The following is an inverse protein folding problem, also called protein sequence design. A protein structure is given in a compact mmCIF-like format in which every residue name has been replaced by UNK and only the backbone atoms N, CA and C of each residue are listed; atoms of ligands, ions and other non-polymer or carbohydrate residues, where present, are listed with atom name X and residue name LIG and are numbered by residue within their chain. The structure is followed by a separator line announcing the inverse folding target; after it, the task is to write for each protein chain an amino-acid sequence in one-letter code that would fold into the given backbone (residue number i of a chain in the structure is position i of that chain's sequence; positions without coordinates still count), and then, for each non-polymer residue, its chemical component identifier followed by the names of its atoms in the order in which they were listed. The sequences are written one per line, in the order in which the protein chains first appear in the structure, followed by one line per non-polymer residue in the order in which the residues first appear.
data_IF_417001817833
#
_entry.id   IF_417001817833
#
_cell.length_a   1.000
_cell.length_b   1.000
_cell.length_c   1.000
_cell.angle_alpha   90.00
_cell.angle_beta   90.00
_cell.angle_gamma   90.00
#
_symmetry.space_group_name_H-M   'P 1'
#
loop_
_entity.id
_entity.type
_entity.pdbx_description
1 polymer ?
#
# COMPACT_ATOMS: atom_id res chain seq x y z
N UNK A 1 -45.14 -63.72 -52.45
CA UNK A 1 -44.24 -62.12 -51.85
C UNK A 1 -45.38 -61.63 -50.53
N UNK A 2 -46.76 -61.88 -50.33
CA UNK A 2 -47.14 -60.98 -49.37
C UNK A 2 -47.23 -61.53 -47.89
N UNK A 3 -46.84 -63.20 -47.98
CA UNK A 3 -46.42 -63.66 -46.83
C UNK A 3 -45.49 -63.94 -46.10
N UNK A 4 -44.24 -63.35 -46.95
CA UNK A 4 -43.10 -63.52 -47.07
C UNK A 4 -42.79 -61.98 -45.68
N UNK A 5 -43.02 -61.00 -46.30
CA UNK A 5 -43.26 -59.62 -45.93
C UNK A 5 -43.91 -59.47 -44.20
N UNK A 6 -44.92 -60.35 -43.80
CA UNK A 6 -45.63 -60.29 -42.71
C UNK A 6 -44.88 -61.04 -41.56
N UNK A 7 -43.83 -62.08 -42.50
CA UNK A 7 -42.75 -63.07 -41.21
C UNK A 7 -42.00 -61.92 -40.57
N UNK A 8 -41.35 -61.00 -41.97
CA UNK A 8 -39.86 -60.29 -41.27
C UNK A 8 -40.49 -59.42 -40.60
N UNK A 9 -41.79 -58.86 -40.21
CA UNK A 9 -42.44 -57.83 -39.16
C UNK A 9 -42.02 -59.05 -37.75
N UNK A 10 -42.77 -59.98 -37.89
CA UNK A 10 -42.39 -60.89 -36.31
C UNK A 10 -41.07 -61.14 -36.17
N UNK A 11 -39.76 -60.99 -37.04
CA UNK A 11 -38.75 -61.62 -36.85
C UNK A 11 -37.42 -60.33 -36.52
N UNK A 12 -38.15 -59.05 -36.79
CA UNK A 12 -37.87 -57.70 -36.75
C UNK A 12 -38.81 -56.63 -35.47
N UNK A 13 -39.39 -56.82 -34.67
CA UNK A 13 -40.18 -56.30 -34.38
C UNK A 13 -39.76 -54.53 -34.78
N UNK A 14 -40.48 -53.92 -35.06
CA UNK A 14 -40.10 -52.48 -35.71
C UNK A 14 -40.30 -51.54 -33.47
N UNK A 15 -39.09 -51.14 -33.04
CA UNK A 15 -38.82 -50.73 -31.93
C UNK A 15 -39.80 -49.33 -32.40
N UNK A 16 -41.15 -49.05 -32.41
CA UNK A 16 -42.11 -48.22 -31.87
C UNK A 16 -42.36 -47.64 -30.88
N UNK A 17 -41.43 -47.76 -29.76
CA UNK A 17 -41.16 -46.94 -28.40
C UNK A 17 -41.04 -45.66 -29.09
N UNK A 18 -41.66 -44.72 -28.46
CA UNK A 18 -41.36 -43.44 -29.01
C UNK A 18 -40.27 -43.17 -27.48
N UNK A 19 -39.22 -42.73 -28.72
CA UNK A 19 -38.05 -42.65 -28.03
C UNK A 19 -37.73 -41.77 -27.06
N UNK A 20 -38.15 -42.25 -25.85
CA UNK A 20 -37.59 -41.02 -24.75
C UNK A 20 -36.83 -39.92 -25.35
N UNK A 21 -37.68 -38.66 -25.26
CA UNK A 21 -36.37 -37.54 -26.11
C UNK A 21 -35.78 -37.41 -24.85
N UNK A 22 -34.26 -38.18 -25.44
CA UNK A 22 -33.28 -37.69 -24.73
C UNK A 22 -32.48 -36.66 -25.68
N UNK A 23 -33.36 -35.40 -26.23
CA UNK A 23 -32.57 -34.15 -26.45
C UNK A 23 -31.00 -34.19 -26.27
N UNK A 24 -30.26 -34.43 -26.89
CA UNK A 24 -28.74 -33.79 -26.58
C UNK A 24 -28.34 -32.85 -26.18
N UNK A 25 -28.30 -32.78 -25.10
CA UNK A 25 -28.09 -31.01 -23.99
C UNK A 25 -27.56 -30.40 -25.08
N UNK A 26 -28.01 -29.48 -25.41
CA UNK A 26 -27.02 -28.58 -26.52
C UNK A 26 -26.19 -28.35 -26.02
N UNK A 27 -25.10 -27.83 -26.99
CA UNK A 27 -23.59 -27.18 -26.88
C UNK A 27 -23.91 -26.27 -25.99
N UNK A 28 -24.78 -25.22 -26.12
CA UNK A 28 -25.26 -24.40 -25.84
C UNK A 28 -25.92 -24.75 -24.57
N UNK A 29 -26.78 -25.42 -24.09
CA UNK A 29 -27.23 -25.31 -22.59
C UNK A 29 -26.15 -25.68 -21.64
N UNK A 30 -25.13 -26.86 -22.33
CA UNK A 30 -23.56 -27.16 -21.57
C UNK A 30 -23.11 -25.85 -21.18
N UNK A 31 -23.05 -24.82 -22.08
CA UNK A 31 -22.27 -23.77 -21.90
C UNK A 31 -22.57 -23.15 -20.89
N UNK A 32 -24.35 -22.92 -21.03
CA UNK A 32 -24.60 -21.88 -19.83
C UNK A 32 -24.80 -22.41 -18.20
N UNK A 33 -25.02 -23.97 -18.60
CA UNK A 33 -24.90 -24.62 -16.84
C UNK A 33 -23.87 -24.12 -16.51
N UNK A 34 -22.78 -23.90 -16.81
CA UNK A 34 -21.36 -24.05 -16.63
C UNK A 34 -21.06 -22.47 -16.06
N UNK A 35 -21.63 -21.58 -16.96
CA UNK A 35 -21.91 -19.95 -17.12
C UNK A 35 -22.73 -19.33 -15.76
N UNK A 36 -23.83 -20.42 -15.35
CA UNK A 36 -25.19 -20.04 -14.60
C UNK A 36 -24.61 -19.75 -13.24
N UNK A 37 -23.78 -20.21 -12.80
CA UNK A 37 -22.77 -19.93 -10.98
C UNK A 37 -22.44 -18.38 -11.21
N UNK A 38 -22.08 -17.62 -12.14
CA UNK A 38 -21.81 -16.25 -12.82
C UNK A 38 -22.74 -15.51 -12.53
N UNK A 39 -24.06 -16.09 -13.20
CA UNK A 39 -24.70 -14.83 -13.82
C UNK A 39 -25.95 -14.64 -12.76
N UNK A 40 -25.70 -15.92 -11.33
CA UNK A 40 -26.64 -15.40 -10.23
C UNK A 40 -25.88 -14.38 -9.49
N UNK A 41 -27.04 -13.32 -9.41
CA UNK A 41 -26.63 -12.32 -8.57
C UNK A 41 -26.12 -12.15 -7.28
N UNK A 42 -25.86 -13.17 -6.75
CA UNK A 42 -24.95 -13.40 -5.44
C UNK A 42 -23.83 -14.10 -5.57
N UNK A 43 -23.34 -14.52 -6.77
CA UNK A 43 -21.98 -14.59 -6.92
C UNK A 43 -21.37 -13.75 -7.84
N UNK A 44 -22.28 -12.68 -8.73
CA UNK A 44 -21.76 -11.25 -9.22
C UNK A 44 -21.75 -10.54 -7.88
N UNK A 45 -22.22 -10.19 -7.30
CA UNK A 45 -21.88 -9.41 -5.77
C UNK A 45 -20.67 -9.74 -5.45
N UNK A 46 -20.19 -10.67 -4.57
CA UNK A 46 -19.45 -11.26 -4.76
C UNK A 46 -17.93 -11.40 -5.57
N UNK A 47 -18.29 -11.29 -6.70
CA UNK A 47 -17.13 -11.32 -7.59
C UNK A 47 -16.95 -9.92 -7.57
N UNK A 48 -17.66 -8.89 -7.65
CA UNK A 48 -17.52 -7.61 -7.97
C UNK A 48 -17.01 -6.76 -6.57
N UNK A 49 -17.43 -7.44 -5.26
CA UNK A 49 -16.61 -6.92 -4.17
C UNK A 49 -14.98 -7.41 -4.23
N UNK A 50 -15.00 -9.20 -4.75
CA UNK A 50 -13.19 -9.24 -4.56
C UNK A 50 -12.66 -7.91 -6.14
N UNK A 51 -13.20 -7.80 -7.16
CA UNK A 51 -12.55 -6.65 -7.81
C UNK A 51 -11.91 -5.93 -7.27
N UNK A 52 -13.21 -5.11 -7.02
CA UNK A 52 -13.01 -3.54 -5.58
C UNK A 52 -12.01 -4.15 -4.86
N UNK A 53 -11.99 -5.09 -4.03
CA UNK A 53 -10.58 -4.98 -3.25
C UNK A 53 -9.82 -5.40 -3.82
N UNK A 54 -9.20 -5.96 -4.98
CA UNK A 54 -7.64 -6.30 -5.45
C UNK A 54 -7.45 -4.89 -5.70
N UNK A 55 -8.01 -4.14 -6.65
CA UNK A 55 -7.78 -2.92 -6.81
C UNK A 55 -7.50 -2.25 -6.00
N UNK A 56 -8.18 -1.99 -5.10
CA UNK A 56 -8.01 -1.17 -3.53
C UNK A 56 -6.73 -1.98 -3.49
N UNK A 57 -6.00 -3.23 -2.81
CA UNK A 57 -5.09 -3.49 -2.48
C UNK A 57 -3.84 -3.32 -3.39
N UNK A 58 -3.60 -3.31 -4.82
CA UNK A 58 -2.67 -3.02 -5.62
C UNK A 58 -2.52 -0.93 -5.13
N UNK A 59 -3.43 -0.45 -5.68
CA UNK A 59 -3.85 1.04 -5.57
C UNK A 59 -2.68 1.01 -3.88
N UNK A 60 -3.32 0.24 -2.77
CA UNK A 60 -2.30 0.60 -1.18
C UNK A 60 -0.96 0.18 -1.80
N UNK A 61 -0.43 -0.98 -1.59
CA UNK A 61 0.53 -1.52 -2.38
C UNK A 61 1.41 -0.26 -2.95
N UNK A 62 1.03 0.43 -3.83
CA UNK A 62 1.67 1.12 -4.88
C UNK A 62 1.69 2.61 -4.50
N UNK A 63 0.73 2.97 -3.18
CA UNK A 63 0.21 4.29 -3.14
C UNK A 63 1.86 4.20 -1.25
N UNK A 64 1.86 2.92 -0.54
CA UNK A 64 2.68 2.76 0.11
C UNK A 64 4.54 2.56 0.04
N UNK A 65 4.75 2.35 -1.51
CA UNK A 65 5.86 2.09 -1.83
C UNK A 65 5.98 4.00 -2.45
N UNK A 66 5.14 4.76 -2.82
CA UNK A 66 5.42 6.44 -3.04
C UNK A 66 5.57 6.85 -1.72
N UNK A 67 4.85 6.33 -0.49
CA UNK A 67 4.70 7.33 -0.10
C UNK A 67 6.27 7.36 1.21
N UNK A 68 6.50 6.01 1.17
CA UNK A 68 8.10 5.02 1.56
C UNK A 68 9.42 5.91 0.96
N UNK A 69 9.38 5.96 -0.33
CA UNK A 69 10.33 7.06 -1.00
C UNK A 69 10.28 8.13 -0.34
N UNK A 70 9.17 8.72 -0.47
CA UNK A 70 8.93 10.07 -0.02
C UNK A 70 9.88 10.13 2.04
N UNK A 71 9.16 9.17 2.73
CA UNK A 71 9.89 9.58 3.73
C UNK A 71 11.45 9.70 3.80
N UNK A 72 11.35 8.47 2.91
CA UNK A 72 13.41 8.16 2.85
C UNK A 72 14.00 9.43 2.45
N UNK A 73 13.06 10.13 2.13
CA UNK A 73 14.17 11.40 0.79
C UNK A 73 13.88 12.59 2.08
N UNK A 74 13.23 12.59 3.08
CA UNK A 74 12.84 13.38 4.11
C UNK A 74 14.40 13.02 4.75
N UNK A 75 14.12 12.32 5.46
CA UNK A 75 15.10 11.24 6.80
C UNK A 75 16.11 12.09 5.73
N UNK A 76 17.02 11.77 4.43
CA UNK A 76 18.23 11.43 3.64
C UNK A 76 18.65 13.01 3.67
N UNK A 77 17.49 14.03 3.90
CA UNK A 77 17.71 15.82 3.58
C UNK A 77 17.89 16.22 5.06
N UNK A 78 17.08 15.36 6.05
CA UNK A 78 17.39 16.02 7.59
C UNK A 78 18.54 15.38 7.71
N UNK A 79 19.09 14.13 7.32
CA UNK A 79 20.66 13.24 7.72
C UNK A 79 21.40 14.65 7.14
N UNK A 80 21.57 15.27 5.82
CA UNK A 80 22.55 15.40 4.99
C UNK A 80 22.64 17.25 6.15
N UNK A 81 21.50 17.83 6.51
CA UNK A 81 21.58 19.40 7.44
C UNK A 81 21.99 19.00 8.81
N UNK A 82 21.89 17.71 9.71
CA UNK A 82 22.59 17.01 10.67
C UNK A 82 23.77 17.42 10.68
N UNK A 83 24.16 16.81 9.41
CA UNK A 83 25.59 16.63 9.43
C UNK A 83 26.40 18.04 8.52
N UNK A 84 25.56 18.60 8.47
CA UNK A 84 26.15 20.17 8.01
C UNK A 84 27.02 20.20 6.80
N UNK A 85 27.64 19.43 6.16
CA UNK A 85 27.94 18.80 4.78
C UNK A 85 27.41 17.72 4.35
N UNK A 86 27.86 17.63 3.17
CA UNK A 86 27.34 16.60 1.77
C UNK A 86 28.33 16.09 1.42
N UNK A 87 29.03 15.12 2.33
CA UNK A 87 30.27 14.41 1.68
C UNK A 87 29.93 13.52 0.58
N UNK A 88 30.66 13.42 -0.65
CA UNK A 88 29.99 12.78 -1.73
C UNK A 88 30.14 11.04 -1.32
N UNK A 89 30.59 10.42 -0.16
CA UNK A 89 30.75 9.12 0.47
C UNK A 89 29.46 8.61 1.31
N UNK A 90 29.28 9.91 1.99
CA UNK A 90 27.85 9.78 2.53
C UNK A 90 26.81 9.63 1.87
N UNK A 91 26.68 10.58 0.56
CA UNK A 91 25.53 10.30 -0.28
C UNK A 91 25.40 9.17 -0.96
N UNK A 92 26.64 8.82 -1.22
CA UNK A 92 26.64 7.26 -1.90
C UNK A 92 26.40 6.40 -1.09
N UNK A 93 26.91 6.50 0.44
CA UNK A 93 26.13 5.21 1.38
C UNK A 93 24.54 5.38 1.59
N UNK A 94 24.41 6.85 1.77
CA UNK A 94 22.68 6.77 1.38
C UNK A 94 22.02 6.25 0.13
N UNK A 95 22.12 6.55 -1.06
CA UNK A 95 21.79 6.29 -2.17
C UNK A 95 21.65 4.20 -2.02
N UNK A 96 23.06 4.24 -1.93
CA UNK A 96 23.09 2.40 -1.87
C UNK A 96 22.47 2.30 -0.36
N UNK A 97 22.15 2.34 0.75
CA UNK A 97 21.63 1.87 1.90
C UNK A 97 20.27 2.29 1.59
N UNK A 98 19.53 2.69 1.32
CA UNK A 98 17.81 3.05 0.82
C UNK A 98 17.37 3.09 -0.25
N UNK A 99 18.23 2.65 -1.19
CA UNK A 99 17.60 2.17 -2.70
C UNK A 99 18.20 1.08 -3.03
N UNK A 100 19.43 0.87 -3.33
CA UNK A 100 20.23 -0.11 -4.27
C UNK A 100 20.19 -1.46 -3.37
N UNK A 101 21.07 -1.48 -2.03
CA UNK A 101 20.44 -2.36 -1.15
C UNK A 101 20.03 -2.32 0.26
N UNK A 102 18.72 -1.85 0.19
CA UNK A 102 17.97 -1.60 1.36
C UNK A 102 18.02 -2.27 3.07
N UNK A 103 18.44 -1.34 3.26
CA UNK A 103 18.86 -1.57 4.95
C UNK A 103 18.24 -1.17 6.00
N UNK A 104 16.93 -2.17 6.67
CA UNK A 104 15.60 -0.94 7.29
C UNK A 104 16.54 -0.89 8.64
N UNK A 105 17.75 -1.85 8.66
CA UNK A 105 18.35 -1.54 10.30
C UNK A 105 19.38 -0.17 10.34
N UNK A 106 19.72 0.27 9.15
CA UNK A 106 20.52 1.58 9.24
C UNK A 106 19.49 2.70 8.71
N UNK A 107 18.33 2.42 8.21
CA UNK A 107 17.56 3.27 8.17
C UNK A 107 17.05 3.39 9.39
N UNK A 108 16.83 2.64 10.07
CA UNK A 108 16.25 2.89 11.42
C UNK A 108 17.14 3.86 12.66
N UNK A 109 18.06 3.23 12.53
CA UNK A 109 19.33 3.81 13.40
C UNK A 109 19.50 5.41 12.54
N UNK A 110 19.55 5.70 11.69
CA UNK A 110 19.84 7.22 11.12
C UNK A 110 18.55 7.64 11.49
N UNK A 111 17.38 6.70 11.89
CA UNK A 111 16.33 7.89 11.79
C UNK A 111 16.56 8.64 13.22
N UNK A 112 16.59 7.44 14.21
CA UNK A 112 16.37 7.67 15.16
C UNK A 112 17.84 8.91 15.47
N UNK A 113 19.16 8.67 14.97
CA UNK A 113 19.93 9.62 15.41
C UNK A 113 19.71 11.19 15.08
N UNK A 114 18.79 11.20 13.88
CA UNK A 114 18.27 12.48 13.21
C UNK A 114 17.22 13.08 14.14
N UNK A 115 16.30 12.22 14.99
CA UNK A 115 15.83 12.47 15.83
C UNK A 115 15.75 12.96 16.91
N UNK A 116 16.69 12.07 17.16
CA UNK A 116 17.76 12.26 18.86
C UNK A 116 18.52 13.55 18.68
N UNK A 117 19.19 13.99 17.04
CA UNK A 117 20.21 15.44 16.95
C UNK A 117 18.74 16.86 17.50
N UNK A 118 17.68 16.12 16.23
CA UNK A 118 16.44 17.50 16.01
C UNK A 118 16.03 18.22 17.77
N UNK A 119 16.15 17.14 18.51
CA UNK A 119 15.13 17.11 19.94
C UNK A 119 16.44 18.08 20.97
N UNK A 120 17.76 17.70 20.53
CA UNK A 120 18.32 18.55 21.17
C UNK A 120 18.94 19.39 20.83
N UNK A 121 18.47 19.79 19.78
CA UNK A 121 18.64 21.48 18.51
C UNK A 121 17.96 22.06 19.33
N UNK A 122 16.77 21.76 19.42
CA UNK A 122 15.49 22.35 19.88
C UNK A 122 15.30 22.67 21.47
N UNK A 123 16.09 21.86 22.51
CA UNK A 123 16.26 22.22 23.58
C UNK A 123 17.18 23.39 23.94
N UNK A 124 18.39 22.93 22.74
CA UNK A 124 19.32 23.87 23.31
C UNK A 124 19.11 25.43 22.87
N UNK A 125 18.04 25.65 21.90
CA UNK A 125 17.26 26.69 20.94
C UNK A 125 16.59 27.18 22.70
N UNK A 126 15.23 26.73 23.16
CA UNK A 126 14.73 26.67 24.12
C UNK A 126 15.90 27.59 25.60
N UNK A 127 16.64 26.83 25.55
CA UNK A 127 17.52 27.17 26.59
C UNK A 127 18.33 28.23 26.54
N UNK A 128 18.43 28.47 25.27
CA UNK A 128 19.52 29.78 24.66
C UNK A 128 18.31 30.64 24.95
N UNK A 129 16.85 30.79 24.17
CA UNK A 129 16.15 31.75 24.13
C UNK A 129 15.51 32.28 26.00
N UNK A 130 15.63 31.57 26.52
CA UNK A 130 15.14 32.13 27.90
C UNK A 130 16.57 32.49 28.80
N UNK A 131 17.44 32.30 28.36
CA UNK A 131 19.24 33.10 28.67
C UNK A 131 18.75 34.73 28.44
N UNK A 132 18.77 34.51 27.25
CA UNK A 132 18.72 36.03 26.78
C UNK A 132 17.64 36.70 27.39
N UNK A 133 16.15 36.17 27.87
CA UNK A 133 14.96 36.48 27.97
C UNK A 133 15.75 37.32 29.50
N UNK A 134 15.94 36.36 30.26
CA UNK A 134 17.23 36.81 31.56
C UNK A 134 17.74 37.69 31.51
N UNK A 135 18.88 37.67 30.40
CA UNK A 135 19.68 38.93 30.04
C UNK A 135 19.21 40.22 29.96
N UNK A 136 18.12 40.23 28.93
CA UNK A 136 17.67 41.31 28.67
C UNK A 136 16.91 41.68 30.03
N UNK A 137 16.40 41.17 30.98
CA UNK A 137 15.71 41.51 31.90
C UNK A 137 16.59 42.09 33.41
N UNK A 138 18.24 41.29 33.15
CA UNK A 138 18.86 41.53 34.16
C UNK A 138 19.39 43.03 33.68
N UNK A 139 19.89 43.31 32.33
CA UNK A 139 20.01 44.50 31.78
C UNK A 139 19.12 45.75 32.50
N UNK A 140 17.85 45.83 31.87
CA UNK A 140 16.99 46.75 32.60
C UNK A 140 17.02 46.89 34.09
N UNK A 141 17.08 45.38 34.80
CA UNK A 141 17.17 46.03 36.40
C UNK A 141 18.34 46.99 36.59
N UNK A 142 19.53 46.74 35.92
CA UNK A 142 20.85 47.30 36.14
C UNK A 142 20.69 48.73 35.82
N UNK A 143 19.90 48.87 34.27
CA UNK A 143 19.44 50.87 34.19
C UNK A 143 18.80 51.31 34.82
N UNK A 144 17.92 50.47 35.59
CA UNK A 144 17.23 51.12 36.97
C UNK A 144 17.57 51.12 38.17
N UNK A 145 18.28 50.80 38.40
CA UNK A 145 19.70 50.89 39.61
C UNK A 145 20.39 52.19 39.25
N UNK A 146 21.26 52.04 37.79
CA UNK A 146 21.81 53.32 37.73
C UNK A 146 20.90 54.46 38.03
N UNK A 147 20.20 54.96 37.11
CA UNK A 147 19.30 55.82 37.42
C UNK A 147 19.12 55.95 38.74
N UNK A 148 18.57 55.17 39.81
CA UNK A 148 18.23 55.40 41.11
C UNK A 148 19.37 55.78 42.03
N UNK A 149 20.70 55.50 41.77
CA UNK A 149 21.99 55.49 41.91
C UNK A 149 23.15 56.61 41.98
N UNK A 150 22.32 57.57 40.93
CA UNK A 150 22.63 58.85 41.07
C UNK A 150 22.43 59.92 42.05
N UNK A 151 23.00 60.81 42.58
CA UNK A 151 23.25 61.89 43.49
C UNK A 151 22.17 62.88 42.94
#
# INVERSE_FOLDING_TARGET
HRYFKERLKVLFPADDTPTGETTPVSWHDKLIYRVTPYLKPKFFLLSAGFIICITSLILNIRFTERMQRLQDNDIKYRYILMKGKADGSSLDLLETKFSRERDNAFIRSLTDSVKGFEYRSRKQAEALERARLLNEQAEQLRDQADKLGKP
#
